data_IF_839812637120
#
_entry.id   IF_839812637120
#
_cell.length_a   1.000
_cell.length_b   1.000
_cell.length_c   1.000
_cell.angle_alpha   90.00
_cell.angle_beta   90.00
_cell.angle_gamma   90.00
#
_symmetry.space_group_name_H-M   'P 1'
#
loop_
_entity.id
_entity.type
_entity.pdbx_description
1 polymer ?
#
# COMPACT_ATOMS: atom_id res chain seq x y z
N UNK A 1 1.94 16.29 -5.68
CA UNK A 1 1.15 15.04 -6.38
C UNK A 1 0.13 14.72 -5.37
N UNK A 2 -1.16 14.33 -5.88
CA UNK A 2 -2.05 14.21 -4.52
C UNK A 2 -3.07 12.10 -5.13
N UNK A 3 -3.64 12.03 -3.74
CA UNK A 3 -4.71 11.00 -3.84
C UNK A 3 -5.97 11.29 -4.58
N UNK A 4 -5.83 10.30 -5.50
CA UNK A 4 -7.32 10.73 -6.58
C UNK A 4 -8.73 10.08 -5.46
N UNK A 5 -9.56 11.15 -5.96
CA UNK A 5 -10.91 10.76 -5.62
C UNK A 5 -11.71 9.55 -5.65
N UNK A 6 -11.40 8.59 -6.51
CA UNK A 6 -11.86 7.42 -6.93
C UNK A 6 -10.97 6.27 -6.50
N UNK A 7 -9.87 6.86 -5.12
CA UNK A 7 -9.54 5.48 -4.78
C UNK A 7 -10.34 5.13 -3.90
N UNK A 8 -10.08 3.63 -3.48
CA UNK A 8 -10.40 2.97 -2.02
C UNK A 8 -9.52 3.51 -0.49
N UNK A 9 -10.57 3.50 0.51
CA UNK A 9 -9.63 4.24 1.46
C UNK A 9 -9.73 2.85 2.45
N UNK A 10 -8.96 3.17 3.36
CA UNK A 10 -9.32 2.28 4.42
C UNK A 10 -10.16 2.42 5.73
N UNK A 11 -10.39 2.02 7.22
CA UNK A 11 -9.84 0.94 7.10
C UNK A 11 -10.65 -0.50 6.27
N UNK A 12 -9.64 -1.52 6.52
CA UNK A 12 -10.28 -2.45 5.51
C UNK A 12 -11.58 -3.17 6.46
N UNK A 13 -12.51 -3.58 5.45
CA UNK A 13 -13.50 -4.33 6.11
C UNK A 13 -12.68 -5.82 6.55
N UNK A 14 -12.41 -6.47 5.84
CA UNK A 14 -11.66 -7.58 5.96
C UNK A 14 -10.73 -7.96 6.97
N UNK A 15 -10.15 -6.97 7.42
CA UNK A 15 -9.16 -6.82 8.83
C UNK A 15 -8.65 -5.57 8.55
N UNK A 16 -9.55 -5.24 9.88
CA UNK A 16 -9.27 -3.63 10.21
C UNK A 16 -8.13 -3.25 11.08
N UNK A 17 -7.24 -5.37 11.64
CA UNK A 17 -6.34 -4.67 12.40
C UNK A 17 -4.93 -4.14 11.70
N UNK A 18 -4.91 -4.38 10.31
CA UNK A 18 -3.91 -4.19 9.46
C UNK A 18 -4.36 -2.59 8.55
N UNK A 19 -3.88 -1.66 8.29
CA UNK A 19 -3.37 -0.84 7.58
C UNK A 19 -3.54 -1.09 6.38
N UNK A 20 -4.67 -0.34 5.44
CA UNK A 20 -4.93 -0.20 4.30
C UNK A 20 -5.57 0.66 3.46
N UNK A 21 -4.58 1.33 2.29
CA UNK A 21 -4.24 0.73 1.47
C UNK A 21 -2.53 0.65 1.94
N UNK A 22 -1.64 -0.36 1.16
CA UNK A 22 -0.54 -0.44 1.67
C UNK A 22 0.46 0.74 1.15
N UNK A 23 0.24 1.18 -0.39
CA UNK A 23 1.11 2.19 -0.83
C UNK A 23 0.27 2.90 -1.71
N UNK A 24 0.54 4.21 -2.33
CA UNK A 24 0.28 4.89 -2.89
C UNK A 24 0.93 4.89 -4.48
N UNK A 25 0.42 4.59 -5.46
CA UNK A 25 1.41 4.89 -7.33
C UNK A 25 0.72 5.38 -8.04
N UNK A 26 0.88 5.68 -8.92
CA UNK A 26 0.31 6.68 -10.33
C UNK A 26 -0.94 5.30 -10.61
N UNK A 27 -1.65 6.39 -10.95
CA UNK A 27 -3.08 5.64 -11.58
C UNK A 27 -4.33 6.55 -12.27
N UNK A 28 -3.69 7.94 -12.68
CA UNK A 28 -4.96 8.96 -13.20
C UNK A 28 -4.37 8.97 -14.80
N UNK A 29 -5.07 8.76 -15.20
CA UNK A 29 -4.44 8.81 -16.89
C UNK A 29 -3.15 8.26 -17.51
N UNK A 30 -3.10 7.08 -16.58
CA UNK A 30 -1.92 6.23 -16.90
C UNK A 30 -1.73 5.51 -18.57
N UNK A 31 -1.03 5.66 -19.37
CA UNK A 31 -1.00 4.95 -21.22
C UNK A 31 -0.28 3.92 -20.66
N UNK A 32 -1.84 3.21 -21.37
CA UNK A 32 -1.02 1.68 -21.49
C UNK A 32 -1.68 1.06 -23.03
N UNK A 33 -1.33 0.28 -23.25
CA UNK A 33 -1.51 -0.73 -24.30
C UNK A 33 -2.91 -0.70 -24.39
N UNK A 34 -3.73 -0.70 -25.40
CA UNK A 34 -4.99 -1.19 -25.79
C UNK A 34 -5.40 -2.08 -27.35
N UNK A 35 -6.41 -2.55 -27.22
CA UNK A 35 -6.73 -3.37 -28.35
C UNK A 35 -6.50 -2.35 -29.49
N UNK A 36 -6.35 -2.58 -30.92
CA UNK A 36 -6.24 -2.13 -31.76
C UNK A 36 -7.41 -1.73 -32.61
N UNK A 37 -8.29 -2.21 -32.17
CA UNK A 37 -9.80 -2.31 -33.11
C UNK A 37 -11.14 -2.46 -32.26
N UNK A 38 -11.00 -1.69 -30.93
CA UNK A 38 -11.57 -1.42 -30.33
C UNK A 38 -11.93 0.09 -29.96
N UNK A 39 -13.40 0.85 -29.73
CA UNK A 39 -13.05 2.58 -29.50
C UNK A 39 -12.22 2.82 -28.51
N UNK A 40 -11.43 3.92 -29.15
CA UNK A 40 -10.48 3.94 -27.60
C UNK A 40 -10.79 5.75 -27.33
N UNK A 41 -11.35 6.39 -28.39
CA UNK A 41 -12.11 7.79 -28.44
C UNK A 41 -13.19 8.03 -29.28
N UNK A 42 -13.70 9.49 -29.06
CA UNK A 42 -14.56 9.90 -29.99
C UNK A 42 -14.37 11.05 -30.81
N UNK A 43 -14.59 11.56 -31.86
CA UNK A 43 -14.59 12.90 -32.25
C UNK A 43 -15.99 13.34 -32.34
N UNK A 44 -17.22 14.05 -31.63
CA UNK A 44 -18.01 14.26 -32.14
C UNK A 44 -18.97 13.13 -31.07
N UNK A 45 -20.20 12.68 -31.63
CA UNK A 45 -20.96 11.58 -31.62
C UNK A 45 -21.14 10.19 -31.92
N UNK A 46 -20.55 10.51 -33.55
CA UNK A 46 -20.67 9.64 -34.55
C UNK A 46 -18.69 9.26 -35.22
N UNK A 47 -17.82 9.43 -34.82
CA UNK A 47 -16.69 9.15 -35.62
C UNK A 47 -15.98 8.59 -34.54
N UNK A 48 -15.73 7.34 -34.11
CA UNK A 48 -14.64 6.28 -33.42
C UNK A 48 -13.38 6.57 -34.17
N UNK A 49 -12.36 6.93 -33.23
CA UNK A 49 -11.29 6.17 -33.31
C UNK A 49 -10.32 5.45 -32.58
N UNK A 50 -9.43 4.50 -32.91
CA UNK A 50 -9.50 3.17 -32.70
C UNK A 50 -7.74 4.00 -32.17
N UNK A 51 -6.94 3.03 -31.40
CA UNK A 51 -5.36 3.10 -30.56
C UNK A 51 -5.17 1.97 -30.35
N UNK A 52 -3.67 1.91 -30.36
CA UNK A 52 -2.77 0.63 -29.95
C UNK A 52 -2.81 1.07 -28.00
N UNK A 53 -3.60 1.99 -28.02
CA UNK A 53 -3.42 2.79 -26.35
C UNK A 53 -4.07 4.18 -26.39
N UNK A 54 -4.42 3.65 -24.80
CA UNK A 54 -5.10 4.57 -24.22
C UNK A 54 -5.03 5.03 -22.53
N UNK A 55 -5.45 6.57 -22.45
CA UNK A 55 -5.09 6.85 -21.22
C UNK A 55 -6.56 6.52 -20.22
N UNK A 56 -5.98 5.61 -19.27
CA UNK A 56 -6.48 4.63 -18.75
C UNK A 56 -6.37 5.43 -17.19
N UNK A 57 -7.73 5.40 -16.15
CA UNK A 57 -7.74 5.59 -14.99
C UNK A 57 -8.50 4.61 -13.95
N UNK A 58 -7.61 4.39 -12.92
CA UNK A 58 -7.73 3.13 -11.81
C UNK A 58 -6.91 2.82 -10.74
N UNK A 59 -7.38 2.12 -9.87
CA UNK A 59 -6.52 1.91 -8.58
C UNK A 59 -5.45 1.19 -9.10
N UNK A 60 -4.13 1.31 -8.75
CA UNK A 60 -3.55 0.16 -8.94
C UNK A 60 -2.64 -0.07 -10.37
N UNK A 61 -2.84 1.07 -11.66
CA UNK A 61 -2.96 0.48 -12.72
C UNK A 61 -1.35 0.99 -12.86
N UNK A 62 -0.75 1.92 -12.15
CA UNK A 62 0.81 2.03 -12.17
C UNK A 62 1.56 1.21 -11.43
N UNK A 63 1.21 0.28 -11.19
CA UNK A 63 2.31 -0.63 -9.75
C UNK A 63 3.18 -0.84 -10.73
N UNK A 64 3.99 -0.42 -11.50
CA UNK A 64 5.39 -0.87 -12.09
C UNK A 64 6.35 -1.52 -11.12
N UNK A 65 6.23 -2.93 -11.49
CA UNK A 65 7.40 -3.88 -11.43
C UNK A 65 8.69 -3.16 -11.15
N UNK A 66 9.40 -2.10 -10.67
CA UNK A 66 10.56 -2.01 -10.58
C UNK A 66 11.66 -2.69 -9.98
N UNK A 67 11.32 -3.67 -9.16
CA UNK A 67 12.35 -4.41 -8.43
C UNK A 67 12.12 -5.72 -9.51
N UNK A 68 13.11 -6.14 -9.92
CA UNK A 68 13.61 -7.31 -10.37
C UNK A 68 14.09 -8.03 -9.07
N UNK A 69 12.94 -9.01 -9.02
CA UNK A 69 13.24 -9.46 -7.49
C UNK A 69 14.40 -10.16 -7.64
N UNK A 70 15.67 -9.58 -6.34
CA UNK A 70 16.45 -10.32 -6.55
C UNK A 70 16.39 -12.20 -5.75
N UNK A 71 16.75 -12.89 -6.61
CA UNK A 71 16.62 -14.45 -6.52
C UNK A 71 16.78 -14.57 -5.08
N UNK A 72 16.28 -15.28 -4.52
CA UNK A 72 16.03 -15.88 -3.23
C UNK A 72 15.51 -14.46 -1.90
N UNK A 73 14.57 -13.65 -2.60
CA UNK A 73 14.04 -12.57 -1.94
C UNK A 73 12.69 -12.80 -1.58
N UNK A 74 11.92 -13.19 -0.11
CA UNK A 74 10.39 -13.09 0.07
C UNK A 74 9.88 -12.10 -0.63
N UNK A 75 8.51 -12.59 -0.85
CA UNK A 75 7.52 -11.78 -1.32
C UNK A 75 7.22 -10.56 -0.26
N UNK A 76 7.05 -10.87 1.16
CA UNK A 76 7.43 -9.95 2.23
C UNK A 76 8.67 -8.93 2.40
N UNK A 77 9.56 -9.17 2.27
CA UNK A 77 10.93 -8.42 1.70
C UNK A 77 10.71 -7.31 1.09
N UNK A 78 10.33 -7.72 -0.40
CA UNK A 78 10.31 -6.96 -1.58
C UNK A 78 8.85 -6.05 -0.57
N UNK A 79 7.70 -6.39 -0.12
CA UNK A 79 6.69 -5.39 -0.24
C UNK A 79 6.80 -4.25 0.95
N UNK A 80 7.92 -4.71 2.07
CA UNK A 80 8.56 -3.88 2.76
C UNK A 80 9.79 -2.90 2.75
N UNK A 81 9.99 -3.48 1.69
CA UNK A 81 11.35 -2.48 1.05
C UNK A 81 10.56 -1.19 0.45
N UNK A 82 9.00 -1.55 -0.05
CA UNK A 82 8.76 -0.18 -1.15
C UNK A 82 7.66 0.72 0.30
N UNK A 83 7.29 -0.21 1.15
CA UNK A 83 6.83 0.60 2.05
C UNK A 83 7.62 1.62 3.08
N UNK A 84 8.15 0.92 3.50
CA UNK A 84 9.21 1.41 4.75
C UNK A 84 9.91 3.01 4.21
N UNK A 85 10.49 2.75 2.42
CA UNK A 85 11.30 3.63 1.19
C UNK A 85 10.12 4.69 1.10
N UNK A 86 8.82 4.51 1.30
CA UNK A 86 7.82 5.52 0.37
C UNK A 86 8.12 6.70 1.68
N UNK A 87 7.37 7.64 0.85
CA UNK A 87 7.23 9.36 1.00
C UNK A 87 5.79 9.88 1.11
N UNK A 88 6.00 10.54 2.38
CA UNK A 88 4.26 11.31 2.73
C UNK A 88 4.54 12.70 1.70
N UNK A 89 5.40 12.89 1.54
CA UNK A 89 5.68 14.28 0.62
C UNK A 89 5.66 14.43 -0.50
N UNK A 90 4.94 15.11 -1.36
CA UNK A 90 5.23 15.52 -2.90
C UNK A 90 6.32 15.66 -3.51
N UNK A 91 5.89 16.07 -5.12
CA UNK A 91 7.11 17.40 -5.48
C UNK A 91 7.48 18.32 -5.08
N UNK A 92 6.71 19.02 -4.32
CA UNK A 92 7.12 20.76 -3.41
C UNK A 92 7.40 20.18 -2.09
N UNK A 93 7.81 19.06 -1.32
CA UNK A 93 8.19 18.70 -0.13
C UNK A 93 6.92 19.23 1.05
N UNK A 94 6.21 19.45 -0.39
CA UNK A 94 4.67 19.75 1.07
C UNK A 94 4.05 17.94 1.47
N UNK A 95 3.06 17.97 1.76
CA UNK A 95 2.43 16.57 2.77
C UNK A 95 1.16 16.69 1.37
N UNK A 96 1.46 15.49 0.87
CA UNK A 96 0.52 14.82 0.24
C UNK A 96 -0.74 14.63 0.08
N UNK A 97 -1.49 15.62 -0.82
CA UNK A 97 -3.38 15.92 -0.45
C UNK A 97 -4.17 14.92 -1.04
N UNK A 98 -5.41 14.99 -0.63
CA UNK A 98 -6.43 14.17 -0.96
C UNK A 98 -7.46 14.81 -1.59
N UNK A 99 -7.94 14.55 -3.27
CA UNK A 99 -8.67 15.32 -3.83
C UNK A 99 -10.35 14.89 -3.46
N UNK A 100 -10.58 14.13 -2.36
CA UNK A 100 -11.98 13.56 -1.94
C UNK A 100 -12.07 14.84 -1.55
N UNK A 101 -11.21 14.52 -0.24
CA UNK A 101 -11.57 15.19 0.74
C UNK A 101 -11.37 17.00 0.42
N UNK A 102 -11.41 17.92 0.04
CA UNK A 102 -10.99 19.04 -0.74
C UNK A 102 -9.61 19.32 -0.38
N UNK A 103 -8.88 18.50 -0.97
CA UNK A 103 -6.91 18.74 -0.81
C UNK A 103 -7.08 19.53 0.74
N UNK A 104 -7.12 18.18 1.51
CA UNK A 104 -6.76 17.94 2.95
C UNK A 104 -5.37 17.29 3.02
N UNK A 105 -4.55 17.38 4.04
CA UNK A 105 -3.67 16.44 3.85
C UNK A 105 -4.05 14.88 4.12
N UNK A 106 -3.34 13.92 3.26
CA UNK A 106 -3.75 12.59 2.91
C UNK A 106 -3.11 12.08 3.96
N UNK A 107 -4.43 10.97 4.41
CA UNK A 107 -4.17 9.63 5.68
C UNK A 107 -3.47 8.66 5.44
N UNK A 108 -2.85 7.68 5.83
CA UNK A 108 -2.56 6.44 5.93
C UNK A 108 -3.80 5.72 4.87
N UNK A 109 -4.42 5.67 5.49
CA UNK A 109 -6.17 4.84 5.15
C UNK A 109 -6.12 5.29 3.82
N UNK A 110 -5.54 6.76 3.18
CA UNK A 110 -5.77 6.57 1.54
C UNK A 110 -4.69 6.56 0.68
N UNK A 111 -3.64 6.71 1.06
CA UNK A 111 -2.29 6.72 0.50
C UNK A 111 -1.20 5.62 0.86
N UNK A 112 -1.68 4.97 2.65
CA UNK A 112 -0.52 3.76 2.54
C UNK A 112 0.57 4.64 3.37
N UNK A 113 1.76 4.00 2.66
CA UNK A 113 3.41 4.59 3.03
C UNK A 113 2.86 5.92 2.40
N UNK A 114 2.92 5.76 1.20
CA UNK A 114 2.84 6.65 0.16
C UNK A 114 3.49 6.19 -1.19
N UNK A 115 4.20 7.04 -2.15
CA UNK A 115 4.91 6.22 -3.71
C UNK A 115 6.01 5.78 -2.94
N UNK A 116 6.05 4.27 -2.95
CA UNK A 116 7.12 3.44 -2.72
C UNK A 116 8.47 3.52 -3.57
N UNK A 117 9.88 3.50 -3.03
CA UNK A 117 10.82 3.84 -3.77
C UNK A 117 11.88 2.40 -3.58
N UNK A 118 12.67 1.86 -4.30
CA UNK A 118 13.25 0.49 -4.81
C UNK A 118 14.14 0.59 -3.28
N UNK A 119 14.67 0.90 -2.90
CA UNK A 119 16.20 1.04 -1.62
C UNK A 119 15.93 0.89 -0.14
N UNK A 120 15.62 -0.23 0.60
CA UNK A 120 15.66 0.14 1.68
C UNK A 120 17.01 -0.49 2.62
N UNK A 121 17.03 0.20 3.71
CA UNK A 121 18.33 -0.22 4.68
C UNK A 121 17.65 -1.19 5.62
N UNK A 122 16.72 -1.45 6.16
CA UNK A 122 15.56 -2.26 6.83
C UNK A 122 14.57 -3.03 6.43
N UNK A 123 14.24 -4.13 6.53
CA UNK A 123 13.26 -4.30 5.95
C UNK A 123 12.00 -5.39 7.05
N UNK A 124 10.72 -5.23 7.19
CA UNK A 124 9.79 -6.45 7.84
C UNK A 124 9.74 -7.26 7.16
N UNK A 125 10.32 -8.67 7.56
CA UNK A 125 10.58 -9.54 6.79
C UNK A 125 9.28 -10.91 7.41
N UNK A 126 8.34 -11.24 7.03
CA UNK A 126 7.59 -12.70 7.49
C UNK A 126 7.57 -13.26 6.73
N UNK A 127 7.54 -14.89 7.25
CA UNK A 127 7.87 -16.06 6.48
C UNK A 127 6.05 -16.57 6.18
N UNK A 128 6.16 -17.69 5.98
CA UNK A 128 4.31 -18.35 5.21
C UNK A 128 3.67 -18.64 6.42
N UNK A 129 4.71 -19.31 7.32
CA UNK A 129 3.93 -19.52 8.82
C UNK A 129 3.67 -18.65 9.34
N UNK A 130 4.32 -16.77 9.04
CA UNK A 130 3.37 -16.17 10.19
C UNK A 130 2.48 -15.91 9.79
N UNK A 131 2.11 -15.45 8.41
CA UNK A 131 0.87 -15.51 7.48
C UNK A 131 -0.60 -16.60 7.66
N UNK A 132 0.21 -17.96 7.98
CA UNK A 132 -0.64 -18.65 8.82
C UNK A 132 -0.84 -18.56 10.03
N UNK A 133 -0.06 -18.20 10.79
CA UNK A 133 -0.37 -17.79 12.40
C UNK A 133 -1.42 -17.18 12.76
N UNK A 134 -1.67 -15.73 11.44
CA UNK A 134 -2.32 -14.70 11.34
C UNK A 134 -3.43 -15.08 11.13
N UNK A 135 -3.81 -16.09 10.06
CA UNK A 135 -5.28 -16.63 10.05
C UNK A 135 -5.61 -17.70 11.13
N UNK A 136 -4.87 -18.18 12.05
CA UNK A 136 -4.86 -19.07 13.17
C UNK A 136 -5.36 -17.92 14.24
N UNK A 137 -4.82 -16.96 14.70
CA UNK A 137 -5.27 -16.00 15.11
C UNK A 137 -6.62 -15.27 15.22
N UNK A 138 -7.10 -15.24 14.12
CA UNK A 138 -8.73 -14.82 13.38
C UNK A 138 -10.10 -15.53 13.44
N UNK A 139 -9.30 -16.61 14.68
CA UNK A 139 -10.69 -17.71 14.39
C UNK A 139 -11.53 -18.56 13.03
N UNK A 140 -10.39 -18.66 12.35
CA UNK A 140 -10.93 -19.29 10.92
C UNK A 140 -10.99 -20.68 11.26
N UNK A 141 -12.12 -21.37 10.80
CA UNK A 141 -11.62 -22.89 10.41
C UNK A 141 -10.76 -23.65 10.23
N UNK A 142 -10.09 -24.60 10.25
CA UNK A 142 -9.00 -25.23 9.47
C UNK A 142 -9.17 -25.60 7.92
N UNK A 143 -10.67 -25.90 7.67
CA UNK A 143 -11.21 -25.96 6.36
C UNK A 143 -10.71 -24.43 5.55
N UNK A 144 -11.41 -23.37 6.03
CA UNK A 144 -10.74 -22.06 5.65
C UNK A 144 -9.34 -21.72 5.38
N UNK A 145 -8.71 -22.13 6.53
CA UNK A 145 -7.20 -21.90 6.16
C UNK A 145 -6.39 -22.48 5.26
N UNK A 146 -6.92 -23.61 5.32
CA UNK A 146 -6.43 -24.95 4.28
C UNK A 146 -6.58 -23.98 2.85
N UNK A 147 -7.92 -23.69 2.82
CA UNK A 147 -8.23 -23.02 1.14
C UNK A 147 -7.19 -21.88 1.07
N UNK A 148 -7.06 -21.16 1.96
CA UNK A 148 -6.14 -19.93 1.86
C UNK A 148 -4.71 -19.88 1.72
N UNK A 149 -3.88 -20.91 2.31
CA UNK A 149 -2.47 -21.11 2.36
C UNK A 149 -2.06 -22.12 1.59
N UNK A 150 -2.53 -22.86 1.00
CA UNK A 150 -1.98 -23.37 -0.25
C UNK A 150 -0.50 -23.63 -0.52
N UNK A 151 0.23 -24.89 0.11
CA UNK A 151 1.38 -25.11 0.99
C UNK A 151 2.39 -24.31 -0.01
N UNK A 152 3.54 -23.77 0.35
CA UNK A 152 4.72 -22.92 0.33
C UNK A 152 5.89 -22.18 0.75
N UNK A 153 7.04 -22.64 1.44
CA UNK A 153 7.59 -21.46 1.92
C UNK A 153 9.42 -21.75 1.74
N UNK A 154 9.79 -20.59 1.30
CA UNK A 154 11.91 -20.66 1.49
C UNK A 154 11.50 -19.99 2.74
N UNK A 155 13.17 -20.09 3.38
CA UNK A 155 13.34 -19.18 4.58
C UNK A 155 14.81 -18.96 4.09
N UNK A 156 14.80 -17.29 4.45
CA UNK A 156 15.63 -16.43 3.76
C UNK A 156 16.54 -16.16 5.10
N UNK A 157 17.82 -15.95 5.56
CA UNK A 157 18.88 -15.79 6.46
C UNK A 157 19.13 -14.55 6.75
N UNK A 158 18.71 -13.60 7.51
CA UNK A 158 19.44 -12.20 7.33
C UNK A 158 19.59 -11.66 8.86
N UNK A 159 20.56 -10.77 9.34
CA UNK A 159 20.35 -10.30 11.11
C UNK A 159 18.70 -9.90 11.44
N UNK A 160 18.66 -10.49 12.66
CA UNK A 160 16.91 -10.04 12.91
C UNK A 160 17.41 -9.23 14.42
N UNK A 161 16.55 -7.68 14.54
CA UNK A 161 16.00 -7.33 15.62
C UNK A 161 14.83 -7.04 16.16
N UNK A 162 14.77 -6.76 17.10
CA UNK A 162 13.24 -6.90 17.91
C UNK A 162 12.87 -5.45 18.70
N UNK A 163 11.72 -5.07 18.51
CA UNK A 163 11.68 -3.66 19.29
C UNK A 163 9.93 -3.86 19.78
N UNK A 164 9.55 -3.10 20.47
CA UNK A 164 8.24 -2.87 21.03
C UNK A 164 7.74 -1.11 20.92
N UNK A 165 6.88 -1.42 20.19
CA UNK A 165 5.74 0.14 20.33
C UNK A 165 4.66 0.44 21.12
N UNK A 166 4.03 1.10 21.83
CA UNK A 166 3.18 1.43 22.52
C UNK A 166 2.33 3.03 22.10
N UNK A 167 1.12 2.58 22.15
CA UNK A 167 0.56 3.83 21.30
C UNK A 167 -0.51 3.68 22.53
N UNK A 168 -0.34 5.33 23.55
CA UNK A 168 -1.39 5.59 23.64
C UNK A 168 -2.39 6.67 22.95
N UNK A 169 -4.04 6.05 22.94
CA UNK A 169 -4.70 6.85 22.68
C UNK A 169 -6.09 7.12 22.82
N UNK A 170 -6.53 8.12 22.82
CA UNK A 170 -8.06 8.45 23.06
C UNK A 170 -9.34 8.36 22.37
N UNK A 171 -9.78 7.47 21.44
CA UNK A 171 -10.98 7.46 20.50
C UNK A 171 -12.03 8.07 20.77
N UNK A 172 -12.84 8.84 19.54
CA UNK A 172 -14.06 9.81 20.22
C UNK A 172 -14.91 8.75 18.73
N UNK A 173 -16.57 9.14 19.38
CA UNK A 173 -17.39 8.77 18.25
C UNK A 173 -17.60 9.61 17.39
N UNK A 174 -16.39 10.38 17.41
CA UNK A 174 -16.83 11.48 15.95
C UNK A 174 -15.71 10.91 14.53
N UNK A 175 -15.26 9.59 14.66
CA UNK A 175 -15.06 9.17 13.28
C UNK A 175 -13.43 9.74 13.34
N UNK A 176 -12.77 10.53 14.27
CA UNK A 176 -11.54 11.29 13.42
C UNK A 176 -10.19 10.35 13.25
N UNK A 177 -9.79 10.62 12.22
CA UNK A 177 -8.23 9.89 12.20
C UNK A 177 -7.48 10.39 12.97
N UNK A 178 -6.53 10.08 13.46
CA UNK A 178 -5.95 10.51 13.87
C UNK A 178 -4.15 9.61 13.52
N UNK A 179 -3.19 10.55 13.26
CA UNK A 179 -1.71 9.51 12.36
C UNK A 179 -0.73 9.88 12.47
N UNK A 180 -0.05 9.32 12.49
CA UNK A 180 1.75 9.87 12.91
C UNK A 180 2.64 8.33 12.24
N UNK A 181 3.99 8.35 12.65
CA UNK A 181 4.89 7.21 12.45
C UNK A 181 6.24 7.72 13.25
N UNK A 182 6.88 6.12 12.67
CA UNK A 182 8.40 5.91 13.13
C UNK A 182 8.98 5.83 12.17
N UNK A 183 10.28 6.78 12.52
CA UNK A 183 11.01 6.43 11.61
C UNK A 183 12.75 6.32 12.07
N UNK A 184 13.25 4.95 11.80
CA UNK A 184 14.81 4.44 12.09
C UNK A 184 15.51 5.15 11.20
N UNK A 185 16.82 5.78 11.83
CA UNK A 185 17.35 6.33 11.06
C UNK A 185 18.14 5.82 11.46
N UNK A 186 19.13 5.73 10.27
CA UNK A 186 20.81 4.90 10.64
C UNK A 186 21.74 6.29 11.00
N UNK A 187 23.00 5.70 11.62
CA UNK A 187 23.63 6.88 12.39
C UNK A 187 24.36 7.85 11.67
N UNK A 188 24.55 7.67 9.92
CA UNK A 188 25.55 7.98 8.91
C UNK A 188 24.41 8.68 8.26
N UNK A 189 22.88 8.64 8.39
CA UNK A 189 21.83 9.58 7.97
C UNK A 189 21.35 9.08 6.43
N UNK A 190 22.44 7.81 6.21
CA UNK A 190 22.01 6.97 4.75
C UNK A 190 21.24 6.28 4.42
N UNK A 191 20.64 5.76 4.94
CA UNK A 191 19.26 4.47 5.28
C UNK A 191 17.92 5.20 6.24
N UNK A 192 16.70 5.51 5.90
CA UNK A 192 15.71 5.87 6.54
C UNK A 192 14.63 4.73 6.54
N UNK A 193 14.27 4.23 7.42
CA UNK A 193 13.25 2.99 7.17
C UNK A 193 11.94 3.44 8.45
N UNK A 194 10.55 4.18 7.21
CA UNK A 194 9.51 4.62 7.71
C UNK A 194 8.46 4.17 8.06
N UNK A 195 7.47 3.54 8.99
CA UNK A 195 6.77 3.31 8.88
C UNK A 195 4.96 3.89 9.96
N UNK A 196 4.53 4.44 8.80
CA UNK A 196 2.75 5.05 9.10
C UNK A 196 2.36 4.15 10.37
N UNK A 197 1.88 4.99 11.09
CA UNK A 197 0.62 4.64 12.38
C UNK A 197 -0.55 5.37 12.26
N UNK A 198 -1.98 4.62 12.19
CA UNK A 198 -3.01 5.56 12.33
C UNK A 198 -3.86 4.80 13.63
N UNK A 199 -4.67 5.97 13.68
CA UNK A 199 -6.20 5.03 14.88
C UNK A 199 -7.13 6.09 14.19
N UNK A 200 -7.96 4.71 14.18
CA UNK A 200 -9.15 4.56 13.02
C UNK A 200 -10.42 4.34 14.22
N UNK A 201 -11.18 4.71 13.48
CA UNK A 201 -12.55 3.55 14.50
C UNK A 201 -12.59 2.54 13.81
N UNK A 202 -13.24 1.64 14.80
CA UNK A 202 -14.21 0.89 14.34
C UNK A 202 -15.17 0.36 13.29
N UNK A 203 -15.08 0.06 12.31
CA UNK A 203 -15.91 -0.55 11.33
C UNK A 203 -16.46 -1.68 11.31
N UNK A 204 -17.56 -2.07 10.49
CA UNK A 204 -18.74 -3.39 10.41
C UNK A 204 -17.36 -4.11 9.52
N UNK A 205 -17.05 -5.16 10.09
CA UNK A 205 -16.57 -6.40 9.08
C UNK A 205 -17.15 -7.46 7.73
N UNK A 206 -16.76 -8.24 7.48
CA UNK A 206 -17.16 -8.60 6.49
C UNK A 206 -17.46 -10.09 6.91
#
# INVERSE_FOLDING_TARGET
MAVASYTSRGPAPSHPGILKPDLMAPGTLVLASWVPNTPASYIGSNIVLTSDFILASGTSMGVCASERRAPGVEPAAIWSAMMTTADHLDNTRGHIRDSFFNYEIATPLAMGGGPGRPDPGLIYDATAQDYVNLLCSMNYTKNQIRTITRSGGGETSYEKQSYSLRIAYAGNMSGVVASGEIIWVEENGVHKVRSPIVVAPMIPVW
#
